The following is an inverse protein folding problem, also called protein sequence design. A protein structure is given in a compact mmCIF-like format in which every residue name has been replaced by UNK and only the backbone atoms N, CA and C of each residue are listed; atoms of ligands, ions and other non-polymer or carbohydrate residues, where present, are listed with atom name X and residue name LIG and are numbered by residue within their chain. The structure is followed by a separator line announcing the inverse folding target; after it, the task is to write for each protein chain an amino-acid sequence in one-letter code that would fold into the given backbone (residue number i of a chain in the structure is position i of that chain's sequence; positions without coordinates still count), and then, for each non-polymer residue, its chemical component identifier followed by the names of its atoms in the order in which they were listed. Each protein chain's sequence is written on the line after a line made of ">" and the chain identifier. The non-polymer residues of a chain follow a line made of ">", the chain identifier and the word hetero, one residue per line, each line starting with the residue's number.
data_IF_853794417870
#
_entry.id   IF_853794417870
#
_cell.length_a   1.000
_cell.length_b   1.000
_cell.length_c   1.000
_cell.angle_alpha   90.00
_cell.angle_beta   90.00
_cell.angle_gamma   90.00
#
_symmetry.space_group_name_H-M   'P 1'
#
loop_
_entity.id
_entity.type
_entity.pdbx_description
1 polymer ?
#
# COMPACT_ATOMS: atom_id res chain seq x y z
N UNK A 1 -20.80 -11.18 -7.70
CA UNK A 1 -19.85 -10.09 -6.63
C UNK A 1 -20.07 -8.87 -6.90
N UNK A 2 -20.06 -8.10 -6.06
CA UNK A 2 -20.31 -6.05 -6.37
C UNK A 2 -18.88 -5.91 -5.24
N UNK A 3 -17.93 -4.87 -6.08
CA UNK A 3 -17.30 -3.56 -5.16
C UNK A 3 -18.28 -2.68 -4.87
N UNK A 4 -18.61 -2.74 -4.07
CA UNK A 4 -19.60 -1.20 -3.21
C UNK A 4 -18.86 0.01 -2.15
N UNK A 5 -19.28 0.47 -2.01
CA UNK A 5 -18.63 1.62 -1.21
C UNK A 5 -19.07 1.51 0.24
N UNK A 6 -18.12 1.87 1.07
CA UNK A 6 -18.51 2.39 3.02
C UNK A 6 -19.41 3.51 2.29
N UNK A 7 -19.48 4.48 1.46
CA UNK A 7 -20.25 5.62 0.81
C UNK A 7 -21.63 5.26 0.79
N UNK A 8 -22.16 4.12 0.39
CA UNK A 8 -24.02 3.71 0.20
C UNK A 8 -24.61 3.54 1.34
N UNK A 9 -23.72 4.25 2.49
CA UNK A 9 -24.73 4.53 3.64
C UNK A 9 -25.11 6.19 3.86
N UNK A 10 -24.75 6.48 2.84
CA UNK A 10 -24.57 8.09 2.97
C UNK A 10 -25.89 8.87 2.09
N UNK A 11 -26.70 9.70 2.39
CA UNK A 11 -27.73 10.58 1.48
C UNK A 11 -27.53 11.75 0.81
N UNK A 12 -26.64 10.48 -0.67
CA UNK A 12 -26.08 11.45 -1.81
C UNK A 12 -26.50 10.25 -2.99
N UNK A 13 -26.31 11.24 -4.09
CA UNK A 13 -26.77 10.36 -5.37
C UNK A 13 -25.69 9.46 -5.73
N UNK A 14 -24.43 9.38 -5.55
CA UNK A 14 -23.07 8.46 -4.73
C UNK A 14 -23.66 7.42 -4.36
N UNK A 15 -24.11 7.50 -2.98
CA UNK A 15 -24.51 6.46 -2.19
C UNK A 15 -26.01 6.17 -2.27
N UNK A 16 -26.95 6.54 -3.14
CA UNK A 16 -28.00 6.10 -4.02
C UNK A 16 -27.56 4.82 -4.72
N UNK A 17 -27.08 5.50 -5.34
CA UNK A 17 -26.85 4.58 -6.63
C UNK A 17 -26.16 3.47 -6.01
N UNK A 18 -24.94 3.22 -5.22
CA UNK A 18 -24.13 2.41 -4.93
C UNK A 18 -25.16 1.62 -3.72
N UNK A 19 -26.14 1.83 -3.21
CA UNK A 19 -27.16 1.06 -1.76
C UNK A 19 -28.31 0.62 -3.39
N UNK A 20 -28.50 1.10 -4.39
CA UNK A 20 -29.09 0.15 -5.29
C UNK A 20 -28.65 -1.01 -5.79
N UNK A 21 -27.83 -0.33 -6.46
CA UNK A 21 -26.81 -1.62 -7.34
C UNK A 21 -26.44 -2.90 -5.98
N UNK A 22 -26.35 -2.72 -4.48
CA UNK A 22 -26.64 -3.65 -3.60
C UNK A 22 -28.13 -4.06 -3.44
N UNK A 23 -29.19 -3.53 -3.31
CA UNK A 23 -30.31 -4.20 -3.10
C UNK A 23 -31.16 -4.92 -4.26
N UNK A 24 -30.38 -4.48 -5.82
CA UNK A 24 -30.74 -5.41 -7.17
C UNK A 24 -30.11 -6.71 -6.91
N UNK A 25 -28.90 -6.80 -6.33
CA UNK A 25 -28.29 -7.96 -6.83
C UNK A 25 -29.06 -8.74 -5.07
N UNK A 26 -29.24 -8.11 -3.91
CA UNK A 26 -29.59 -9.07 -2.82
C UNK A 26 -30.62 -9.60 -3.45
N UNK A 27 -32.01 -8.93 -4.12
CA UNK A 27 -33.04 -9.44 -4.56
C UNK A 27 -33.13 -10.42 -5.89
N UNK A 28 -32.09 -10.40 -6.44
CA UNK A 28 -31.66 -11.61 -7.38
C UNK A 28 -31.26 -12.75 -6.86
N UNK A 29 -30.51 -12.84 -5.94
CA UNK A 29 -30.18 -13.74 -4.37
C UNK A 29 -31.24 -14.30 -4.34
N UNK A 30 -32.09 -13.37 -3.56
CA UNK A 30 -33.09 -14.34 -2.98
C UNK A 30 -34.11 -14.80 -4.24
N UNK A 31 -34.06 -14.16 -5.34
CA UNK A 31 -35.28 -14.66 -6.17
C UNK A 31 -34.48 -16.80 -7.00
N UNK A 32 -33.13 -16.14 -7.16
CA UNK A 32 -32.56 -16.96 -7.48
C UNK A 32 -31.48 -18.82 -6.75
N UNK A 33 -31.97 -18.05 -5.82
CA UNK A 33 -30.87 -18.84 -4.89
C UNK A 33 -29.09 -18.78 -5.33
N UNK A 34 -28.52 -17.60 -5.88
CA UNK A 34 -27.61 -17.25 -6.25
C UNK A 34 -26.50 -16.79 -5.10
N UNK A 35 -25.29 -17.03 -4.89
CA UNK A 35 -24.38 -16.47 -3.97
C UNK A 35 -23.97 -15.00 -4.56
N UNK A 36 -24.23 -14.30 -3.30
CA UNK A 36 -23.77 -12.50 -3.72
C UNK A 36 -22.95 -12.52 -2.51
N UNK A 37 -21.66 -11.52 -3.01
CA UNK A 37 -20.57 -10.96 -2.31
C UNK A 37 -20.75 -9.35 -2.66
N UNK A 38 -20.61 -8.82 -1.29
CA UNK A 38 -21.05 -7.20 -1.71
C UNK A 38 -19.58 -6.81 -0.59
N UNK A 39 -18.70 -6.27 -1.20
CA UNK A 39 -17.61 -5.91 -1.01
C UNK A 39 -17.63 -4.02 -0.32
N UNK A 40 -18.05 -3.68 0.37
CA UNK A 40 -18.11 -1.71 0.72
C UNK A 40 -16.62 -1.10 1.02
N UNK A 41 -15.88 -1.26 0.08
CA UNK A 41 -14.59 -0.89 0.09
C UNK A 41 -14.76 0.67 0.19
N UNK A 42 -13.69 0.88 1.78
CA UNK A 42 -12.83 2.94 1.59
C UNK A 42 -12.72 2.95 0.99
N UNK A 43 -12.07 4.07 1.08
CA UNK A 43 -10.86 4.55 -0.35
C UNK A 43 -9.96 3.56 -1.11
N UNK A 44 -9.44 3.05 -1.88
CA UNK A 44 -8.91 1.44 -2.94
C UNK A 44 -7.84 2.70 -3.37
N UNK A 45 -6.68 2.24 -3.00
CA UNK A 45 -5.31 2.63 -3.72
C UNK A 45 -4.48 1.43 -4.02
N UNK A 46 -3.52 1.50 -5.31
CA UNK A 46 -2.72 0.82 -5.83
C UNK A 46 -2.24 0.68 -7.31
N UNK A 47 -1.39 -0.09 -7.30
CA UNK A 47 -0.61 0.07 -8.87
C UNK A 47 -2.00 0.61 -9.99
N UNK A 48 -1.40 1.32 -10.98
CA UNK A 48 -2.13 1.58 -12.27
C UNK A 48 -3.91 2.54 -12.11
N UNK A 49 -3.28 2.74 -10.88
CA UNK A 49 -4.92 3.52 -10.44
C UNK A 49 -4.49 4.71 -11.26
N UNK A 50 -5.48 5.42 -12.36
CA UNK A 50 -5.61 6.57 -12.80
C UNK A 50 -5.74 7.24 -12.06
N UNK A 51 -4.38 8.31 -12.23
CA UNK A 51 -4.34 10.07 -11.34
C UNK A 51 -5.46 10.75 -11.90
N UNK A 52 -5.33 11.93 -11.02
CA UNK A 52 -6.06 13.13 -11.12
C UNK A 52 -7.80 12.75 -11.59
N UNK A 53 -8.32 11.72 -10.68
CA UNK A 53 -9.62 10.84 -11.01
C UNK A 53 -10.45 11.30 -9.71
N UNK A 54 -10.03 9.73 -9.16
CA UNK A 54 -10.91 9.35 -7.85
C UNK A 54 -10.13 9.01 -6.72
N UNK A 55 -8.61 9.28 -6.60
CA UNK A 55 -7.32 8.48 -5.23
C UNK A 55 -6.53 9.89 -5.62
N UNK A 56 -6.73 9.78 -4.04
CA UNK A 56 -6.17 11.26 -3.65
C UNK A 56 -4.70 10.59 -3.86
N UNK A 57 -4.32 9.42 -3.02
CA UNK A 57 -3.13 8.45 -3.45
C UNK A 57 -2.03 8.79 -4.92
N UNK A 58 -3.14 7.71 -5.77
CA UNK A 58 -2.90 8.18 -6.93
C UNK A 58 -2.16 9.63 -7.58
N UNK A 59 -2.57 10.58 -7.33
CA UNK A 59 -2.68 11.65 -8.04
C UNK A 59 -1.04 12.09 -6.97
N UNK A 60 -1.02 12.07 -5.89
CA UNK A 60 0.08 12.02 -4.95
C UNK A 60 1.42 11.15 -5.36
N UNK A 61 0.87 9.96 -6.02
CA UNK A 61 2.27 8.78 -5.93
C UNK A 61 2.99 9.88 -7.54
N UNK A 62 1.69 10.70 -8.41
CA UNK A 62 1.99 10.81 -9.84
C UNK A 62 2.79 11.99 -9.52
N UNK A 63 2.00 13.10 -8.91
CA UNK A 63 2.93 14.11 -8.43
C UNK A 63 4.14 14.21 -8.07
N UNK A 64 4.21 13.09 -7.05
CA UNK A 64 5.84 13.38 -6.68
C UNK A 64 6.80 12.34 -7.35
N UNK A 65 6.63 11.55 -8.29
CA UNK A 65 7.27 10.95 -9.28
C UNK A 65 7.36 12.04 -10.31
N UNK A 66 6.63 12.97 -10.69
CA UNK A 66 7.39 13.93 -11.52
C UNK A 66 7.61 15.06 -11.36
N UNK A 67 7.67 15.22 -10.23
CA UNK A 67 8.48 16.70 -9.15
C UNK A 67 7.48 17.28 -9.53
N UNK A 68 6.23 17.25 -9.38
CA UNK A 68 5.22 18.09 -9.50
C UNK A 68 4.60 18.51 -8.09
N UNK A 69 4.17 19.82 -7.98
CA UNK A 69 3.63 19.97 -6.63
C UNK A 69 2.39 19.08 -5.97
N UNK A 70 2.46 18.72 -4.62
CA UNK A 70 1.72 18.30 -4.12
C UNK A 70 0.99 19.31 -3.10
N UNK A 71 -0.39 19.54 -3.26
CA UNK A 71 -1.30 20.14 -2.76
C UNK A 71 -2.27 20.00 -1.35
N UNK A 72 -2.21 20.04 -0.06
CA UNK A 72 -3.06 18.94 0.93
C UNK A 72 -3.60 20.60 1.80
N UNK A 73 -4.98 20.23 2.00
CA UNK A 73 -5.84 21.77 2.51
C UNK A 73 -5.37 21.36 4.12
N UNK A 74 -5.72 19.86 4.50
CA UNK A 74 -5.19 19.64 5.71
C UNK A 74 -4.08 18.24 5.97
N UNK A 75 -3.04 18.48 6.52
CA UNK A 75 -2.17 17.07 6.48
C UNK A 75 -3.10 16.12 7.66
N UNK A 76 -3.91 16.92 8.41
CA UNK A 76 -4.37 15.55 9.56
C UNK A 76 -5.30 14.73 9.60
N UNK A 77 -6.07 15.35 8.02
CA UNK A 77 -7.16 14.35 7.78
C UNK A 77 -6.47 12.79 7.54
N UNK A 78 -7.16 11.84 8.39
CA UNK A 78 -7.09 10.59 8.27
C UNK A 78 -7.86 9.83 7.34
N UNK A 79 -7.17 9.04 6.43
CA UNK A 79 -7.98 8.55 5.12
C UNK A 79 -7.81 6.80 5.77
N UNK A 80 -9.24 6.24 5.35
CA UNK A 80 -9.34 4.99 6.04
C UNK A 80 -9.26 4.22 4.18
N UNK A 81 -8.24 3.16 3.97
CA UNK A 81 -7.36 2.88 2.95
C UNK A 81 -7.23 1.50 2.63
N UNK A 82 -7.39 0.93 1.51
CA UNK A 82 -7.33 -0.78 1.20
C UNK A 82 -6.58 -1.01 0.17
N UNK A 83 -5.59 -1.86 0.32
CA UNK A 83 -4.90 -1.81 -0.82
C UNK A 83 -5.13 -3.07 -2.21
N UNK A 84 -5.35 -2.44 -3.49
CA UNK A 84 -6.10 -3.47 -4.55
C UNK A 84 -5.34 -5.06 -4.20
N UNK A 85 -4.51 -5.50 -4.18
CA UNK A 85 -4.21 -6.67 -4.01
C UNK A 85 -4.80 -7.36 -2.81
N UNK A 86 -5.20 -6.83 -1.79
CA UNK A 86 -5.96 -7.15 -0.13
C UNK A 86 -6.82 -7.51 -0.56
N UNK A 87 -7.53 -6.66 -1.62
CA UNK A 87 -9.08 -6.51 -2.72
C UNK A 87 -9.42 -8.09 -2.99
N UNK A 88 -7.93 -8.23 -4.45
CA UNK A 88 -8.18 -8.95 -5.04
C UNK A 88 -7.92 -10.15 -4.62
N UNK A 89 -7.23 -10.51 -3.37
CA UNK A 89 -6.88 -11.66 -2.40
C UNK A 89 -8.45 -12.12 -1.89
N UNK A 90 -9.01 -11.37 -1.27
CA UNK A 90 -10.29 -11.25 -1.00
C UNK A 90 -11.69 -11.55 -1.60
N UNK A 91 -11.79 -11.44 -2.91
CA UNK A 91 -12.24 -11.25 -3.96
C UNK A 91 -12.19 -13.19 -4.09
N UNK A 92 -10.80 -13.02 -4.45
CA UNK A 92 -10.37 -14.84 -4.95
C UNK A 92 -10.96 -15.79 -3.73
N UNK A 93 -10.87 -15.41 -2.24
CA UNK A 93 -11.01 -16.41 -1.43
C UNK A 93 -12.41 -16.42 -1.44
N UNK A 94 -13.33 -15.60 -1.65
CA UNK A 94 -14.69 -15.80 -1.68
C UNK A 94 -15.23 -16.45 -2.31
N UNK A 95 -14.36 -16.83 -4.13
CA UNK A 95 -15.10 -17.24 -4.94
C UNK A 95 -14.48 -18.62 -5.27
N UNK A 96 -13.24 -19.15 -4.01
CA UNK A 96 -12.94 -20.17 -3.78
C UNK A 96 -13.43 -20.85 -2.65
N UNK A 97 -14.07 -20.08 -1.55
CA UNK A 97 -15.30 -20.33 -0.36
C UNK A 97 -14.01 -20.62 0.30
N UNK A 98 -12.83 -20.52 0.31
CA UNK A 98 -11.48 -20.11 1.15
C UNK A 98 -11.08 -19.39 2.01
N UNK A 99 -10.64 -19.51 2.99
CA UNK A 99 -10.17 -18.03 4.25
C UNK A 99 -10.91 -17.11 4.41
N UNK A 100 -12.42 -17.32 4.71
CA UNK A 100 -13.30 -16.51 5.29
C UNK A 100 -13.57 -16.55 6.46
N UNK A 101 -13.60 -15.93 7.16
CA UNK A 101 -13.61 -15.57 8.72
C UNK A 101 -15.37 -15.29 8.86
N UNK A 102 -16.29 -16.47 9.35
CA UNK A 102 -17.31 -16.58 9.57
C UNK A 102 -18.01 -16.19 10.59
N UNK A 103 -18.33 -14.65 10.74
CA UNK A 103 -18.74 -14.26 12.45
C UNK A 103 -20.15 -14.97 12.49
N UNK A 104 -20.18 -15.89 13.27
CA UNK A 104 -20.89 -16.86 14.36
C UNK A 104 -21.82 -16.18 14.89
N UNK A 105 -21.79 -14.23 15.77
CA UNK A 105 -22.47 -13.89 16.59
C UNK A 105 -21.78 -12.29 16.36
N UNK A 106 -23.12 -11.62 16.50
CA UNK A 106 -22.74 -9.99 16.24
C UNK A 106 -21.87 -9.14 17.57
N UNK A 107 -21.83 -9.89 18.46
CA UNK A 107 -21.95 -9.50 20.10
C UNK A 107 -20.28 -10.31 20.44
N UNK A 108 -19.86 -10.99 19.82
CA UNK A 108 -18.04 -11.25 20.25
C UNK A 108 -17.18 -10.23 19.39
N UNK A 109 -16.58 -9.58 20.35
CA UNK A 109 -15.08 -8.98 20.05
C UNK A 109 -14.89 -10.14 19.74
N UNK A 110 -14.55 -10.48 18.13
CA UNK A 110 -13.67 -11.39 17.81
C UNK A 110 -11.73 -10.85 17.38
N UNK A 111 -11.05 -10.66 18.44
CA UNK A 111 -10.02 -10.95 18.30
C UNK A 111 -9.34 -11.49 17.11
N UNK A 112 -9.07 -9.99 15.93
CA UNK A 112 -9.07 -11.45 14.23
C UNK A 112 -7.33 -11.77 14.18
N UNK A 113 -7.25 -12.77 14.89
CA UNK A 113 -6.08 -13.76 15.11
C UNK A 113 -5.52 -14.66 13.90
N UNK A 114 -6.36 -14.80 12.98
CA UNK A 114 -6.38 -15.79 12.37
C UNK A 114 -5.53 -15.37 11.15
N UNK A 115 -3.89 -15.79 11.33
CA UNK A 115 -3.14 -15.42 10.42
C UNK A 115 -3.55 -16.14 8.83
N UNK A 116 -4.04 -15.56 8.14
CA UNK A 116 -4.05 -16.02 6.65
C UNK A 116 -5.32 -15.20 5.95
N UNK A 117 -6.81 -15.09 7.08
CA UNK A 117 -7.97 -14.87 6.22
C UNK A 117 -7.57 -13.33 5.70
N UNK A 118 -8.40 -13.47 4.49
CA UNK A 118 -8.52 -12.14 3.20
C UNK A 118 -9.64 -11.34 3.67
N UNK A 119 -10.59 -11.92 4.22
CA UNK A 119 -12.04 -11.34 4.06
C UNK A 119 -12.63 -11.85 5.19
N UNK A 120 -14.10 -10.88 5.95
CA UNK A 120 -14.80 -11.09 6.92
C UNK A 120 -15.78 -11.13 6.32
N UNK A 121 -17.14 -11.96 6.86
CA UNK A 121 -17.82 -12.18 6.10
C UNK A 121 -18.62 -11.63 7.46
N UNK A 122 -19.58 -10.22 7.41
CA UNK A 122 -20.30 -9.65 8.27
C UNK A 122 -21.71 -10.15 8.25
N UNK A 123 -22.15 -10.17 6.93
CA UNK A 123 -23.67 -11.01 7.08
C UNK A 123 -24.22 -11.80 6.14
N UNK A 124 -25.17 -12.34 5.58
CA UNK A 124 -25.46 -13.32 4.25
C UNK A 124 -24.79 -12.69 3.03
N UNK A 125 -24.64 -11.18 2.74
CA UNK A 125 -24.17 -10.94 1.93
C UNK A 125 -23.07 -9.86 1.84
N UNK A 126 -22.63 -9.42 2.76
CA UNK A 126 -21.73 -8.26 3.24
C UNK A 126 -20.43 -8.94 3.43
N UNK A 127 -19.23 -8.26 3.27
CA UNK A 127 -17.59 -9.11 3.36
C UNK A 127 -17.10 -7.66 3.89
N UNK A 128 -15.85 -7.56 3.97
CA UNK A 128 -15.13 -6.88 3.94
C UNK A 128 -13.42 -7.40 4.64
N UNK A 129 -12.84 -6.58 3.57
CA UNK A 129 -11.24 -7.33 3.88
C UNK A 129 -10.34 -6.90 4.69
N UNK A 130 -9.96 -7.67 5.05
CA UNK A 130 -9.45 -7.74 6.94
C UNK A 130 -7.94 -6.40 7.34
N UNK A 131 -7.35 -6.36 5.91
CA UNK A 131 -6.55 -5.16 6.08
C UNK A 131 -6.88 -3.79 5.94
N UNK A 132 -7.38 -3.16 6.98
CA UNK A 132 -7.53 -1.27 6.03
C UNK A 132 -6.32 -0.64 6.86
N UNK A 133 -6.07 -0.11 5.91
CA UNK A 133 -4.80 1.31 6.61
C UNK A 133 -5.34 2.64 6.95
N UNK A 134 -5.01 3.10 8.32
CA UNK A 134 -5.33 4.32 8.99
C UNK A 134 -3.78 5.01 8.44
N UNK A 135 -4.04 6.46 7.57
CA UNK A 135 -2.99 7.22 7.53
C UNK A 135 -3.63 8.79 6.71
N UNK A 136 -2.31 9.54 8.01
CA UNK A 136 -3.58 10.74 7.66
C UNK A 136 -2.33 11.16 6.14
N UNK A 137 -3.27 12.18 5.53
CA UNK A 137 -2.61 12.81 3.77
C UNK A 137 -1.51 13.30 4.51
N UNK A 138 -0.61 13.57 5.28
CA UNK A 138 0.47 13.96 5.63
C UNK A 138 1.58 12.35 5.82
N UNK A 139 0.98 11.71 6.50
CA UNK A 139 2.12 10.88 6.65
C UNK A 139 1.77 10.42 4.84
N UNK A 140 0.87 10.00 4.30
CA UNK A 140 0.87 9.25 2.68
C UNK A 140 2.36 10.52 2.24
N UNK A 141 1.79 12.02 2.01
CA UNK A 141 3.03 12.84 1.26
C UNK A 141 4.03 12.66 1.69
N UNK A 142 4.69 12.60 2.96
CA UNK A 142 5.85 12.26 3.37
C UNK A 142 6.41 10.54 3.39
N UNK A 143 5.39 9.89 3.40
CA UNK A 143 5.93 8.55 2.59
C UNK A 143 6.63 8.81 0.84
N UNK A 144 5.74 8.93 0.36
CA UNK A 144 5.94 9.29 -0.91
C UNK A 144 7.45 10.07 -1.28
N UNK A 145 7.15 11.03 -0.71
CA UNK A 145 8.67 12.16 -1.09
C UNK A 145 9.80 11.56 -0.18
N UNK A 146 10.12 10.63 0.92
CA UNK A 146 10.97 9.34 1.29
C UNK A 146 11.46 9.10 -0.14
N UNK A 147 10.59 8.32 -0.39
CA UNK A 147 10.52 7.17 -1.53
C UNK A 147 11.22 7.91 -3.17
N UNK A 148 11.18 8.90 -2.95
CA UNK A 148 11.22 10.06 -4.26
C UNK A 148 12.93 10.27 -3.48
N UNK A 149 13.21 10.53 -2.59
CA UNK A 149 14.41 11.05 -2.04
C UNK A 149 15.72 9.85 -2.01
N UNK A 150 15.14 8.57 -1.90
CA UNK A 150 15.54 7.21 -1.47
C UNK A 150 16.48 7.09 -2.61
N UNK A 151 16.47 7.48 -4.18
CA UNK A 151 17.68 7.23 -5.35
C UNK A 151 18.88 8.05 -4.99
N UNK A 152 18.35 9.71 -4.01
CA UNK A 152 19.93 10.20 -3.56
C UNK A 152 20.32 10.28 -2.00
N UNK A 153 19.49 9.56 -1.26
CA UNK A 153 19.94 9.05 0.02
C UNK A 153 20.76 7.99 0.08
N UNK A 154 20.08 7.53 -0.72
CA UNK A 154 20.36 5.72 -1.05
C UNK A 154 19.55 5.16 0.84
N UNK A 155 18.93 5.71 1.43
CA UNK A 155 17.95 5.19 2.44
C UNK A 155 16.90 4.97 1.98
N UNK A 156 16.62 3.01 2.20
CA UNK A 156 15.72 2.39 2.23
C UNK A 156 14.78 2.82 3.63
N UNK A 157 13.16 3.09 3.08
CA UNK A 157 12.47 3.22 4.19
C UNK A 157 12.12 2.14 4.18
N UNK A 158 11.32 2.03 5.67
CA UNK A 158 10.62 0.69 6.40
C UNK A 158 9.66 0.21 5.69
N UNK A 159 9.87 -1.04 5.12
CA UNK A 159 8.85 -1.85 4.25
C UNK A 159 8.61 -2.88 4.95
N UNK A 160 8.77 -3.03 6.39
CA UNK A 160 8.26 -4.07 7.01
C UNK A 160 6.33 -3.24 7.66
N UNK A 161 6.17 -2.10 7.52
CA UNK A 161 5.18 -1.78 7.10
C UNK A 161 4.37 -1.89 6.24
N UNK A 162 3.31 -2.59 6.09
CA UNK A 162 2.72 -3.14 4.96
C UNK A 162 1.75 -1.86 4.71
N UNK A 163 1.75 -1.16 4.90
CA UNK A 163 1.39 0.17 4.04
C UNK A 163 2.15 0.96 3.46
N UNK A 164 3.49 1.05 4.00
CA UNK A 164 4.59 1.46 3.33
C UNK A 164 4.86 0.84 1.86
N UNK A 165 5.19 -0.29 2.30
CA UNK A 165 4.99 -1.64 1.24
C UNK A 165 4.38 -1.58 0.25
N UNK A 166 2.75 -1.61 0.40
CA UNK A 166 1.46 -1.33 -0.83
C UNK A 166 2.26 0.03 -1.42
N UNK A 167 1.92 1.25 -0.43
CA UNK A 167 2.16 2.49 -1.53
C UNK A 167 3.66 2.33 -2.31
N UNK A 168 4.97 1.81 -1.64
CA UNK A 168 5.88 2.07 -2.57
C UNK A 168 5.54 1.05 -3.88
N UNK A 169 4.91 -0.20 -3.84
CA UNK A 169 4.56 -0.63 -5.07
C UNK A 169 3.94 -0.18 -5.96
N UNK A 170 2.89 0.76 -5.17
CA UNK A 170 1.67 1.30 -5.84
C UNK A 170 2.86 3.13 -6.64
N UNK A 171 3.48 3.72 -6.07
CA UNK A 171 4.63 4.76 -6.21
C UNK A 171 5.33 4.24 -7.37
N UNK A 172 6.24 3.25 -7.52
CA UNK A 172 6.95 2.65 -8.74
C UNK A 172 6.19 2.22 -9.61
N UNK A 173 4.83 2.46 -10.04
CA UNK A 173 3.84 2.29 -11.30
C UNK A 173 4.07 3.56 -11.84
N UNK A 174 4.40 4.79 -11.18
CA UNK A 174 4.00 5.87 -12.01
C UNK A 174 5.09 6.81 -12.41
N UNK A 175 6.25 5.66 -12.03
CA UNK A 175 7.93 6.15 -12.34
C UNK A 175 7.77 5.93 -14.10
N UNK A 176 8.27 7.07 -14.46
CA UNK A 176 9.08 6.78 -15.96
C UNK A 176 10.02 5.24 -16.44
N UNK A 177 10.38 4.97 -17.37
CA UNK A 177 11.19 4.07 -17.34
C UNK A 177 12.28 4.08 -17.45
N UNK A 178 13.38 5.52 -17.86
CA UNK A 178 14.31 6.33 -17.84
C UNK A 178 14.45 6.40 -16.21
N UNK A 179 13.27 6.64 -15.29
CA UNK A 179 13.60 6.84 -14.11
C UNK A 179 13.83 6.22 -13.30
N UNK A 180 14.27 4.66 -13.43
CA UNK A 180 14.06 3.27 -12.69
C UNK A 180 15.61 3.34 -12.44
N UNK A 181 17.21 3.97 -13.39
CA UNK A 181 18.36 4.20 -12.90
C UNK A 181 18.53 5.28 -12.53
N UNK A 182 19.58 4.45 -11.58
CA UNK A 182 20.49 5.98 -11.45
C UNK A 182 22.13 5.74 -10.70
N UNK A 183 23.11 6.39 -11.17
CA UNK A 183 24.39 6.19 -10.65
C UNK A 183 24.93 6.27 -9.39
N UNK A 184 25.69 5.32 -8.87
CA UNK A 184 25.92 5.30 -7.25
C UNK A 184 27.31 6.30 -7.75
N UNK A 185 27.44 7.18 -6.39
CA UNK A 185 28.26 7.99 -6.19
C UNK A 185 29.76 7.08 -5.76
N UNK A 186 31.00 7.62 -6.81
CA UNK A 186 32.09 6.72 -6.64
C UNK A 186 33.07 7.76 -5.80
N UNK A 187 33.38 7.23 -4.59
CA UNK A 187 34.35 8.21 -3.43
C UNK A 187 35.65 7.31 -3.86
N UNK A 188 36.64 8.01 -4.66
CA UNK A 188 38.04 7.63 -4.92
C UNK A 188 39.28 8.33 -4.25
N UNK A 189 40.35 7.41 -3.53
CA UNK A 189 41.25 8.17 -3.27
C UNK A 189 42.76 7.35 -3.37
N UNK A 190 43.81 7.60 -3.15
CA UNK A 190 44.94 6.64 -3.40
C UNK A 190 44.91 5.68 -3.01
N UNK A 191 43.97 5.06 -1.76
CA UNK A 191 44.09 3.11 -1.72
C UNK A 191 42.98 3.09 -2.40
N UNK A 192 42.33 3.26 -3.37
CA UNK A 192 41.05 2.63 -4.10
C UNK A 192 39.99 3.79 -4.43
N UNK A 193 39.00 2.83 -4.24
CA UNK A 193 37.11 3.61 -4.55
C UNK A 193 36.42 2.81 -3.72
N UNK A 194 35.27 3.61 -3.61
CA UNK A 194 34.00 2.71 -2.84
C UNK A 194 33.02 3.57 -3.40
N UNK A 195 31.77 2.95 -3.20
CA UNK A 195 30.66 3.18 -3.82
C UNK A 195 29.39 2.21 -3.09
N UNK A 196 28.40 3.14 -2.25
CA UNK A 196 27.66 3.07 -1.03
C UNK A 196 25.92 1.96 -2.11
N UNK A 197 25.63 1.61 -2.11
CA UNK A 197 24.81 0.90 -2.64
C UNK A 197 23.31 1.39 -2.04
N UNK A 198 23.39 0.97 -0.54
CA UNK A 198 21.84 1.24 0.23
C UNK A 198 22.00 1.05 1.49
N UNK A 199 21.21 1.97 2.37
CA UNK A 199 21.35 2.40 3.46
C UNK A 199 19.96 1.83 4.48
N UNK A 200 20.04 1.31 5.74
CA UNK A 200 18.70 1.50 6.44
C UNK A 200 18.99 1.53 7.55
N UNK A 201 18.32 2.65 8.48
CA UNK A 201 18.74 2.98 9.55
C UNK A 201 18.69 1.84 10.73
N UNK A 202 18.15 0.71 10.65
CA UNK A 202 18.00 -0.48 11.59
C UNK A 202 19.19 -1.66 10.99
N UNK A 203 19.40 -1.32 9.77
CA UNK A 203 20.28 -2.46 9.36
C UNK A 203 21.92 -2.48 8.80
N UNK A 204 21.71 -0.80 8.68
CA UNK A 204 23.21 0.00 8.45
C UNK A 204 23.21 -0.24 6.96
N UNK A 205 24.27 -0.93 6.62
CA UNK A 205 24.78 -0.28 5.10
C UNK A 205 25.62 -1.56 3.74
N UNK A 206 25.05 -1.28 2.66
CA UNK A 206 26.06 -2.26 1.83
C UNK A 206 26.74 -1.03 0.86
N UNK A 207 27.78 -1.56 0.57
CA UNK A 207 28.69 -0.65 -0.34
C UNK A 207 29.98 -1.84 -0.84
N UNK A 208 30.26 -1.32 -2.42
CA UNK A 208 31.28 -1.91 -3.10
C UNK A 208 32.78 -0.79 -3.37
N UNK A 209 33.96 -1.91 -2.87
CA UNK A 209 34.60 -1.14 -2.55
C UNK A 209 36.06 -2.24 -3.50
N UNK A 210 36.77 -1.01 -4.36
CA UNK A 210 38.15 -2.07 -4.59
C UNK A 210 39.33 -1.37 -4.02
N UNK A 211 39.77 -1.91 -3.90
CA UNK A 211 41.21 -1.93 -2.97
C UNK A 211 42.36 -1.74 -3.91
N UNK A 212 43.51 -1.04 -3.81
CA UNK A 212 44.96 -1.28 -4.37
C UNK A 212 45.62 -2.33 -3.60
N UNK A 213 46.09 -2.63 -4.90
CA UNK A 213 47.74 -3.51 -4.11
C UNK A 213 48.20 -3.06 -2.95
N UNK A 214 48.61 -3.90 -1.89
CA UNK A 214 49.34 -3.15 -1.00
C UNK A 214 48.86 -2.81 0.18
N UNK A 215 47.68 -2.19 -0.20
CA UNK A 215 47.21 -1.55 0.82
C UNK A 215 46.32 -1.97 1.45
N UNK A 216 46.13 -2.00 3.03
CA UNK A 216 45.06 -1.99 4.35
C UNK A 216 43.84 -1.31 4.27
N UNK A 217 42.91 -1.71 4.25
CA UNK A 217 41.80 -1.02 4.55
C UNK A 217 41.47 -1.86 6.05
N UNK A 218 40.54 -1.11 6.59
CA UNK A 218 39.50 -1.33 8.01
C UNK A 218 40.50 -1.06 8.98
N UNK A 219 40.84 -2.36 9.65
CA UNK A 219 41.73 -2.01 11.02
C UNK A 219 40.58 -1.32 11.99
N UNK A 220 39.55 -1.83 11.96
CA UNK A 220 38.79 -1.24 13.08
C UNK A 220 37.58 -2.23 13.65
N UNK A 221 36.78 -2.08 14.44
CA UNK A 221 36.17 -3.63 14.77
C UNK A 221 34.78 -2.75 15.16
N UNK A 222 33.51 -3.24 15.08
CA UNK A 222 32.05 -2.77 15.65
C UNK A 222 32.05 -3.66 16.78
N UNK A 223 31.38 -2.45 17.64
CA UNK A 223 31.02 -2.82 19.16
C UNK A 223 29.51 -2.97 18.90
N UNK A 224 28.93 -2.68 18.21
CA UNK A 224 27.50 -3.21 17.78
C UNK A 224 27.06 -3.69 16.48
N UNK A 225 26.28 -4.72 16.28
CA UNK A 225 25.82 -5.41 15.27
C UNK A 225 24.26 -4.80 15.32
#
# INVERSE_FOLDING_TARGET
>A
LITSSTHAVLDNDYGKSKKQSEDALIKYSDECDAKVYIFRLPNLFGKWCRPNYNSAVSTFCYNIAHDLDVWINDPAIELNLVYIDDVVASIIDCIEDENIIKLKNIDEEVAITTTGASSIQIDKYYYEVTTIYRRTLGNIVDSLKMFRNMRKSLLIPDLSDGFNKALYSTYLTYLEEDDFSYYLDKKEDNRGWLAELVKSEQFGQMFVSKTHPGITRGNHWHHTK
#
